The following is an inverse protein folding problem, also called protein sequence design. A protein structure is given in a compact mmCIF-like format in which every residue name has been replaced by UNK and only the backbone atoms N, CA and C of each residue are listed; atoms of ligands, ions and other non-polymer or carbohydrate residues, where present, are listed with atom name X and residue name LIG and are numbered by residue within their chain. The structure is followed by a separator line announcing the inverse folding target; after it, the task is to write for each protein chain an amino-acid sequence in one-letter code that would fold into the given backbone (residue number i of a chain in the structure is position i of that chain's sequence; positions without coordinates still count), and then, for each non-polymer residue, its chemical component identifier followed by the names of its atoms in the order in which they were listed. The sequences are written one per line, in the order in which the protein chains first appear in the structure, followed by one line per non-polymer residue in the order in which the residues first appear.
data_IF_278988596681
#
_entry.id   IF_278988596681
#
_cell.length_a   1.000
_cell.length_b   1.000
_cell.length_c   1.000
_cell.angle_alpha   90.00
_cell.angle_beta   90.00
_cell.angle_gamma   90.00
#
_symmetry.space_group_name_H-M   'P 1'
#
loop_
_entity.id
_entity.type
_entity.pdbx_description
1 polymer ?
#
# COMPACT_ATOMS: atom_id res chain seq x y z
N UNK A 1 -18.51 -4.19 3.60
CA UNK A 1 -17.55 -5.20 4.15
C UNK A 1 -16.39 -5.08 4.30
N UNK A 2 -15.76 -5.22 5.43
CA UNK A 2 -14.43 -5.37 6.07
C UNK A 2 -13.63 -6.69 5.42
N UNK A 3 -12.31 -6.01 5.07
CA UNK A 3 -11.37 -7.10 3.99
C UNK A 3 -10.44 -7.48 4.96
N UNK A 4 -9.86 -9.00 4.33
CA UNK A 4 -9.06 -9.22 5.22
C UNK A 4 -7.65 -8.97 4.81
N UNK A 5 -6.75 -8.42 5.67
CA UNK A 5 -5.21 -7.51 4.93
C UNK A 5 -4.76 -8.85 5.47
N UNK A 6 -4.13 -9.33 3.98
CA UNK A 6 -2.80 -9.61 4.05
C UNK A 6 -1.83 -9.98 4.23
N UNK A 7 -1.70 -8.26 4.78
CA UNK A 7 0.12 -8.20 5.23
C UNK A 7 -0.41 -7.07 6.44
N UNK A 8 0.75 -7.07 7.56
CA UNK A 8 0.56 -6.93 9.39
C UNK A 8 1.20 -5.39 8.80
N UNK A 9 1.26 -4.92 10.07
CA UNK A 9 1.76 -3.82 9.91
C UNK A 9 3.23 -4.10 10.24
N UNK A 10 4.34 -3.48 9.79
CA UNK A 10 6.05 -3.74 9.91
C UNK A 10 6.44 -4.47 8.70
N UNK A 11 5.46 -5.01 8.10
CA UNK A 11 6.07 -6.21 7.03
C UNK A 11 6.69 -4.98 5.75
N UNK A 12 7.74 -5.50 5.23
CA UNK A 12 8.27 -5.54 4.29
C UNK A 12 7.90 -5.48 2.97
N UNK A 13 7.04 -5.07 1.80
CA UNK A 13 6.73 -5.06 0.96
C UNK A 13 7.07 -4.28 0.02
N UNK A 14 6.57 -4.48 -1.97
CA UNK A 14 6.92 -4.33 -2.93
C UNK A 14 5.68 -3.27 -3.02
N UNK A 15 5.45 -2.09 -3.84
CA UNK A 15 4.51 -1.96 -4.63
C UNK A 15 4.53 -0.70 -5.68
N UNK A 16 3.45 -0.85 -6.81
CA UNK A 16 3.41 -0.21 -7.65
C UNK A 16 2.74 1.45 -7.54
N UNK A 17 3.09 1.95 -8.22
CA UNK A 17 2.76 3.57 -8.50
C UNK A 17 3.03 4.12 -9.49
N UNK A 18 1.86 5.17 -10.25
CA UNK A 18 2.20 5.42 -11.51
C UNK A 18 2.72 6.89 -10.77
N UNK A 19 3.26 7.39 -11.48
CA UNK A 19 4.15 9.04 -11.75
C UNK A 19 4.49 9.01 -12.98
N UNK A 20 4.07 10.46 -13.53
CA UNK A 20 4.31 11.01 -15.14
C UNK A 20 4.06 9.90 -15.64
N UNK A 21 2.52 9.36 -15.78
CA UNK A 21 2.13 8.12 -16.81
C UNK A 21 3.43 7.17 -16.49
N UNK A 22 4.41 6.72 -16.08
CA UNK A 22 5.27 5.75 -15.83
C UNK A 22 4.89 5.10 -14.29
N UNK A 23 4.76 3.68 -14.27
CA UNK A 23 4.76 2.48 -13.68
C UNK A 23 6.34 2.52 -12.94
N UNK A 24 5.88 2.78 -11.65
CA UNK A 24 7.09 2.53 -10.64
C UNK A 24 6.69 1.78 -9.74
N UNK A 25 8.11 1.01 -9.15
CA UNK A 25 8.36 -0.33 -8.16
C UNK A 25 8.81 0.60 -7.15
N UNK A 26 8.37 0.39 -5.54
CA UNK A 26 8.74 0.81 -4.52
C UNK A 26 8.97 -0.13 -3.61
N UNK A 27 9.88 0.10 -2.27
CA UNK A 27 9.59 -1.00 -1.21
C UNK A 27 9.63 -0.36 -0.02
N UNK A 28 9.09 -0.67 0.86
CA UNK A 28 8.32 0.21 2.19
C UNK A 28 8.00 -0.76 3.06
N UNK A 29 7.61 -0.68 4.47
CA UNK A 29 7.16 -1.16 5.19
C UNK A 29 5.48 -0.68 5.75
N UNK A 30 5.08 -1.56 5.77
CA UNK A 30 3.37 -1.11 6.02
C UNK A 30 3.16 -0.64 7.43
N UNK A 31 2.67 0.88 6.96
CA UNK A 31 2.56 1.56 8.49
C UNK A 31 0.92 1.71 9.28
N UNK A 32 0.27 1.71 8.02
CA UNK A 32 -1.05 1.90 8.24
C UNK A 32 -1.70 0.84 7.89
N UNK A 33 -2.74 -0.09 7.87
CA UNK A 33 -3.97 -0.91 7.44
C UNK A 33 -5.36 -0.44 7.52
N UNK A 34 -6.12 0.25 6.09
CA UNK A 34 -7.29 0.07 5.85
C UNK A 34 -7.85 -0.58 5.38
N UNK A 35 -8.89 -1.61 6.42
CA UNK A 35 -9.44 -2.79 5.95
C UNK A 35 -10.65 -2.48 4.83
N UNK A 36 -11.03 -1.44 5.46
CA UNK A 36 -12.26 -1.01 4.76
C UNK A 36 -11.92 0.27 3.25
N UNK A 37 -10.80 -0.45 3.01
CA UNK A 37 -10.15 0.23 1.73
C UNK A 37 -10.51 1.98 1.13
N UNK A 38 -10.32 2.16 0.08
CA UNK A 38 -9.95 3.74 0.34
C UNK A 38 -11.28 4.18 0.21
N UNK A 39 -11.98 5.73 0.10
CA UNK A 39 -12.88 6.31 0.42
C UNK A 39 -13.58 5.75 -0.94
N UNK A 40 -12.85 5.59 -2.31
CA UNK A 40 -13.61 5.86 -3.61
C UNK A 40 -13.90 4.06 -3.98
N UNK A 41 -13.10 3.61 -3.57
CA UNK A 41 -13.10 1.76 -3.77
C UNK A 41 -12.87 1.14 -2.55
N UNK A 42 -14.39 0.93 -2.00
CA UNK A 42 -14.16 -0.27 -0.64
C UNK A 42 -14.21 -1.62 -0.53
N UNK A 43 -14.04 -1.91 -1.81
CA UNK A 43 -13.83 -3.38 -2.02
C UNK A 43 -12.77 -4.23 -1.71
N UNK A 44 -11.85 -2.85 -1.79
CA UNK A 44 -10.41 -3.67 -1.62
C UNK A 44 -9.63 -3.37 0.04
N UNK A 45 -8.81 -3.56 0.22
CA UNK A 45 -7.84 -3.46 1.78
C UNK A 45 -6.90 -2.58 0.97
N UNK A 46 -6.82 -1.54 1.76
CA UNK A 46 -5.49 -0.67 1.54
C UNK A 46 -4.44 -0.19 2.29
N UNK A 47 -3.17 0.08 2.28
CA UNK A 47 -2.36 0.76 3.34
C UNK A 47 -1.54 1.83 2.51
N UNK A 48 -0.98 2.44 4.14
CA UNK A 48 -0.34 3.42 3.60
C UNK A 48 1.23 2.65 4.19
N UNK A 49 2.13 3.25 3.16
CA UNK A 49 3.65 2.49 3.20
C UNK A 49 4.40 3.22 3.53
N UNK A 50 5.15 3.01 4.67
CA UNK A 50 6.46 4.34 4.28
C UNK A 50 8.04 4.08 3.75
N UNK A 51 8.38 4.35 2.76
CA UNK A 51 9.41 4.31 1.93
C UNK A 51 10.38 5.41 3.26
N UNK A 52 11.33 4.66 3.62
CA UNK A 52 12.26 5.46 4.32
C UNK A 52 13.19 6.10 4.16
N UNK A 53 13.83 5.32 2.45
CA UNK A 53 14.78 6.08 1.68
C UNK A 53 14.23 7.51 1.38
N UNK A 54 13.24 7.36 0.80
CA UNK A 54 12.55 8.72 0.35
C UNK A 54 11.86 9.87 1.32
N UNK A 55 11.60 9.35 2.86
CA UNK A 55 11.20 9.56 3.71
C UNK A 55 9.54 10.27 3.55
N UNK A 56 9.03 9.09 2.80
CA UNK A 56 8.04 9.55 1.99
C UNK A 56 7.07 8.41 2.86
N UNK A 57 5.56 8.60 2.87
CA UNK A 57 4.55 7.80 3.42
C UNK A 57 3.68 8.13 1.78
N UNK A 58 3.43 7.01 1.33
CA UNK A 58 2.07 6.82 0.26
C UNK A 58 1.33 6.14 0.62
N UNK A 59 0.19 6.91 0.72
CA UNK A 59 -0.99 6.48 1.23
C UNK A 59 -2.47 6.15 0.01
N UNK A 60 -3.05 5.04 1.03
CA UNK A 60 -4.38 4.45 -0.30
C UNK A 60 -3.76 3.52 -1.14
N UNK A 61 -2.83 2.86 -1.23
CA UNK A 61 -2.02 1.81 -1.97
C UNK A 61 -3.02 0.76 -1.79
N UNK A 62 -3.32 0.45 -3.07
CA UNK A 62 -4.66 -0.89 -2.94
C UNK A 62 -3.66 -2.19 -2.61
N UNK A 63 -3.95 -2.94 -1.75
CA UNK A 63 -3.39 -4.34 -1.76
C UNK A 63 -3.14 -5.14 -2.92
N UNK A 64 -4.23 -4.97 -4.15
CA UNK A 64 -3.78 -5.49 -5.13
C UNK A 64 -2.56 -5.51 -6.24
N UNK A 65 -2.07 -4.06 -5.59
CA UNK A 65 -0.71 -3.16 -5.67
C UNK A 65 0.76 -3.68 -5.19
N UNK A 66 0.30 -4.89 -4.21
CA UNK A 66 1.50 -5.00 -3.39
C UNK A 66 1.49 -6.24 -3.26
N UNK A 67 3.00 -6.50 -2.94
CA UNK A 67 3.47 -7.91 -3.00
C UNK A 67 4.42 -7.87 -1.59
N UNK A 68 4.91 -8.94 -1.04
CA UNK A 68 5.83 -9.48 -0.44
C UNK A 68 7.17 -9.30 -0.84
N UNK A 69 8.02 -8.47 -0.26
CA UNK A 69 9.17 -8.33 -0.69
C UNK A 69 10.39 -9.67 -0.56
#
# INVERSE_FOLDING_TARGET
MLGNPRYKLGDIVRFNIICDGKKLQKEGYIYIIDPNGTFFDDSDVSYDIMVEDENCLYKHINERDVVLS
#
